data_IF_190796193189
#
_entry.id   IF_190796193189
#
_cell.length_a   1.000
_cell.length_b   1.000
_cell.length_c   1.000
_cell.angle_alpha   90.00
_cell.angle_beta   90.00
_cell.angle_gamma   90.00
#
_symmetry.space_group_name_H-M   'P 1'
#
loop_
_entity.id
_entity.type
_entity.pdbx_description
1 polymer ?
#
# COMPACT_ATOMS: atom_id res chain seq x y z
N UNK A 1 19.47 -4.08 -17.53
CA UNK A 1 20.73 -3.65 -16.86
C UNK A 1 19.93 -3.86 -15.52
N UNK A 2 20.97 -4.25 -14.38
CA UNK A 2 19.97 -4.75 -13.11
C UNK A 2 18.77 -3.63 -12.74
N UNK A 3 17.50 -3.98 -12.35
CA UNK A 3 16.62 -3.28 -11.84
C UNK A 3 16.83 -2.54 -10.22
N UNK A 4 16.30 -1.26 -9.74
CA UNK A 4 17.09 -0.56 -8.81
C UNK A 4 16.29 -1.62 -7.77
N UNK A 5 17.10 -1.63 -6.81
CA UNK A 5 16.46 -1.99 -5.19
C UNK A 5 15.45 -0.79 -4.74
N UNK A 6 14.27 -1.73 -4.61
CA UNK A 6 13.15 -0.95 -3.79
C UNK A 6 12.35 -1.19 -2.93
N UNK A 7 11.63 -0.02 -1.45
CA UNK A 7 11.19 -0.22 -0.18
C UNK A 7 9.34 0.01 -1.10
N UNK A 8 8.59 -0.80 -0.62
CA UNK A 8 7.28 -1.14 -0.66
C UNK A 8 6.63 -1.15 0.52
N UNK A 9 5.74 -0.68 0.68
CA UNK A 9 4.64 -0.45 2.23
C UNK A 9 3.24 -1.09 1.62
N UNK A 10 2.46 -2.10 2.39
CA UNK A 10 1.22 -2.51 2.38
C UNK A 10 0.04 -1.92 3.26
N UNK A 11 -1.04 -0.95 2.83
CA UNK A 11 -1.86 -0.26 3.21
C UNK A 11 -2.65 -0.71 3.84
N UNK A 12 -3.33 -1.91 4.97
CA UNK A 12 -4.22 -2.82 4.96
C UNK A 12 -5.15 -2.36 5.37
N UNK A 13 -5.66 -0.89 5.68
CA UNK A 13 -6.60 -0.69 6.51
C UNK A 13 -7.58 0.20 5.59
N UNK A 14 -8.42 0.06 5.19
CA UNK A 14 -9.30 0.81 3.99
C UNK A 14 -9.67 2.21 4.91
N UNK A 15 -9.90 3.58 4.30
CA UNK A 15 -9.88 4.84 5.14
C UNK A 15 -10.38 5.70 3.79
N UNK A 16 -11.10 6.54 4.23
CA UNK A 16 -11.51 8.13 3.30
C UNK A 16 -10.31 8.15 2.26
N UNK A 17 -11.10 8.88 1.66
CA UNK A 17 -9.88 9.39 0.44
C UNK A 17 -9.03 10.22 0.69
N UNK A 18 -9.67 11.03 1.47
CA UNK A 18 -8.62 12.41 1.99
C UNK A 18 -7.41 11.89 3.06
N UNK A 19 -7.48 10.72 4.17
CA UNK A 19 -6.88 9.79 4.72
C UNK A 19 -6.13 8.75 4.01
N UNK A 20 -6.74 8.29 3.18
CA UNK A 20 -5.72 7.58 2.13
C UNK A 20 -4.60 8.13 1.32
N UNK A 21 -5.02 9.60 1.01
CA UNK A 21 -3.89 10.33 0.19
C UNK A 21 -3.08 10.70 1.57
N UNK A 22 -3.41 11.72 2.50
CA UNK A 22 -2.38 11.53 3.49
C UNK A 22 -1.21 10.26 3.71
N UNK A 23 -1.66 9.46 4.00
CA UNK A 23 -0.79 8.19 4.30
C UNK A 23 -0.24 7.79 2.92
N UNK A 24 -0.59 7.68 1.52
CA UNK A 24 0.41 8.19 0.38
C UNK A 24 1.12 8.77 0.49
N UNK A 25 1.29 10.04 1.00
CA UNK A 25 2.30 11.12 1.21
C UNK A 25 2.94 10.84 2.16
N UNK A 26 2.65 10.75 2.99
CA UNK A 26 3.41 10.06 4.36
C UNK A 26 4.58 9.15 3.51
N UNK A 27 3.97 8.27 2.82
CA UNK A 27 4.79 6.88 2.36
C UNK A 27 6.13 7.32 1.40
N UNK A 28 5.57 8.45 0.38
CA UNK A 28 6.61 9.38 0.06
C UNK A 28 7.36 9.54 0.26
N UNK A 29 7.41 10.24 1.49
CA UNK A 29 7.70 11.17 2.17
C UNK A 29 9.45 10.21 3.22
N UNK A 30 8.24 9.44 3.78
CA UNK A 30 9.58 8.40 3.84
C UNK A 30 10.38 7.67 3.55
N UNK A 31 10.07 7.98 1.84
CA UNK A 31 11.12 7.46 1.08
C UNK A 31 11.11 5.57 0.47
N UNK A 32 9.53 5.68 0.47
CA UNK A 32 8.89 4.42 0.04
C UNK A 32 8.79 4.36 -1.91
N UNK A 33 9.27 3.43 -2.75
CA UNK A 33 9.25 2.99 -3.94
C UNK A 33 7.55 2.81 -4.18
N UNK A 34 7.25 1.76 -3.44
CA UNK A 34 5.94 1.02 -4.42
C UNK A 34 4.51 0.76 -2.64
N UNK A 35 3.80 1.58 -3.05
CA UNK A 35 2.19 1.33 -2.51
C UNK A 35 1.81 0.24 -2.83
N UNK A 36 1.08 -0.45 -2.42
CA UNK A 36 0.59 -1.94 -2.19
C UNK A 36 -1.07 -1.81 -1.29
N UNK A 37 -1.86 -2.55 -1.94
CA UNK A 37 -3.07 -2.04 -1.38
C UNK A 37 -3.79 -3.82 -1.94
N UNK A 38 -4.19 -4.50 -0.87
CA UNK A 38 -5.48 -5.62 -0.88
C UNK A 38 -6.17 -5.32 -2.01
N UNK A 39 -6.02 -6.48 -3.05
CA UNK A 39 -7.37 -6.55 -3.36
C UNK A 39 -8.88 -7.18 -2.45
N UNK A 40 -8.51 -7.41 -1.16
CA UNK A 40 -9.93 -7.55 -0.15
C UNK A 40 -9.78 -7.02 1.25
N UNK A 41 -10.65 -6.03 0.98
CA UNK A 41 -10.98 -5.40 2.38
C UNK A 41 -11.32 -5.77 3.23
N UNK A 42 -10.55 -6.90 4.18
CA UNK A 42 -11.21 -7.57 5.15
C UNK A 42 -11.51 -9.28 5.25
N UNK A 43 -11.70 -9.58 3.98
CA UNK A 43 -12.29 -10.71 4.10
C UNK A 43 -11.59 -11.37 3.36
N UNK A 44 -10.62 -12.80 3.70
CA UNK A 44 -10.09 -13.89 2.87
C UNK A 44 -11.30 -14.20 1.72
N UNK A 45 -10.39 -14.25 0.99
CA UNK A 45 -11.29 -15.49 -0.59
C UNK A 45 -11.99 -16.53 0.50
N UNK A 46 -13.57 -16.93 0.30
CA UNK A 46 -13.48 -18.38 0.99
C UNK A 46 -13.00 -19.57 -0.22
N UNK A 47 -11.85 -19.92 0.49
CA UNK A 47 -10.81 -20.79 -0.23
C UNK A 47 -11.88 -22.41 0.13
N UNK A 48 -12.08 -23.26 -1.24
CA UNK A 48 -12.65 -24.48 -0.77
C UNK A 48 -11.88 -25.46 1.03
#
# INVERSE_FOLDING_TARGET
>A
MPRPFRFGVNLLDPAPAEEWQARCRRAEELGYDVILVPDHLGMIAPFP
#
